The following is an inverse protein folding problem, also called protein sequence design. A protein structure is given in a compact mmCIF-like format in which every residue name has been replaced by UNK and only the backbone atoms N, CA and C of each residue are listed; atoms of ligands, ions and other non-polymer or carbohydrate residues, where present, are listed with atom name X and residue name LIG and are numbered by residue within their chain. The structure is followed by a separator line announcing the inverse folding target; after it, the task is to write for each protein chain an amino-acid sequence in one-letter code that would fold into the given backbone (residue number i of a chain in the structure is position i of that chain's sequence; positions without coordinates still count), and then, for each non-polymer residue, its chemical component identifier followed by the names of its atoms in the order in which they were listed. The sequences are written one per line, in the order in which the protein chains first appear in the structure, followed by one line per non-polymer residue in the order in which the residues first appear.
data_IF_009796398963
#
_entry.id   IF_009796398963
#
_cell.length_a   1.000
_cell.length_b   1.000
_cell.length_c   1.000
_cell.angle_alpha   90.00
_cell.angle_beta   90.00
_cell.angle_gamma   90.00
#
_symmetry.space_group_name_H-M   'P 1'
#
loop_
_entity.id
_entity.type
_entity.pdbx_description
1 polymer ?
#
# COMPACT_ATOMS: atom_id res chain seq x y z
N UNK A 1 -21.15 13.86 18.32
CA UNK A 1 -22.45 13.69 17.38
C UNK A 1 -22.82 11.89 17.72
N UNK A 2 -24.32 11.86 17.46
CA UNK A 2 -24.16 10.06 17.39
C UNK A 2 -24.32 9.78 16.01
N UNK A 3 -22.93 9.42 15.59
CA UNK A 3 -22.94 8.51 14.24
C UNK A 3 -23.78 7.14 13.82
N UNK A 4 -24.48 6.82 12.92
CA UNK A 4 -24.87 5.34 12.92
C UNK A 4 -24.67 5.25 11.17
N UNK A 5 -24.55 3.74 11.19
CA UNK A 5 -24.65 3.45 9.13
C UNK A 5 -26.14 2.57 9.57
N UNK A 6 -26.65 3.07 8.32
CA UNK A 6 -28.48 2.32 7.76
C UNK A 6 -27.96 1.32 7.03
N UNK A 7 -28.48 -0.13 7.42
CA UNK A 7 -28.35 -1.20 6.14
C UNK A 7 -29.88 -1.63 5.50
N UNK A 8 -30.30 -1.49 4.40
CA UNK A 8 -31.40 -1.93 3.48
C UNK A 8 -30.96 -3.14 3.08
N UNK A 9 -32.35 -3.67 2.59
CA UNK A 9 -32.57 -4.59 1.62
C UNK A 9 -32.51 -3.56 0.40
N UNK A 10 -32.08 -3.70 -0.88
CA UNK A 10 -32.35 -3.42 -2.20
C UNK A 10 -33.62 -2.48 -2.55
N UNK A 11 -35.28 -3.28 -2.06
CA UNK A 11 -36.32 -3.20 -1.48
C UNK A 11 -36.97 -2.03 -0.89
N UNK A 12 -35.63 -1.33 -0.31
CA UNK A 12 -36.17 -0.36 1.00
C UNK A 12 -36.34 -0.80 2.34
N UNK A 13 -36.21 -1.97 2.20
CA UNK A 13 -36.18 -2.68 3.83
C UNK A 13 -35.15 -2.59 4.63
N UNK A 14 -35.34 -2.02 6.20
CA UNK A 14 -34.34 -1.84 6.83
C UNK A 14 -33.93 -3.59 7.82
N UNK A 15 -32.55 -3.74 7.13
CA UNK A 15 -32.24 -4.58 7.97
C UNK A 15 -31.29 -4.35 9.45
N UNK A 16 -30.36 -3.36 9.24
CA UNK A 16 -29.88 -3.18 10.38
C UNK A 16 -29.79 -1.77 10.99
N UNK A 17 -29.75 -0.88 11.91
CA UNK A 17 -29.26 0.60 12.35
C UNK A 17 -28.18 0.09 13.47
N UNK A 18 -26.77 0.49 12.90
CA UNK A 18 -25.78 0.00 14.08
C UNK A 18 -25.16 1.63 14.24
N UNK A 19 -24.97 1.54 15.63
CA UNK A 19 -24.29 2.82 15.51
C UNK A 19 -22.28 2.81 15.39
N UNK A 20 -22.12 4.17 15.17
CA UNK A 20 -20.66 4.20 14.34
C UNK A 20 -20.40 4.60 15.75
N UNK A 21 -18.82 3.72 16.10
CA UNK A 21 -18.11 3.69 17.23
C UNK A 21 -16.56 4.70 16.69
N UNK A 22 -15.81 5.34 17.41
CA UNK A 22 -14.58 5.56 17.28
C UNK A 22 -13.97 4.36 17.08
N UNK A 23 -12.95 4.79 15.39
CA UNK A 23 -12.09 3.69 15.60
C UNK A 23 -10.58 4.44 15.41
N UNK A 24 -9.39 3.80 16.18
CA UNK A 24 -8.45 4.10 16.46
C UNK A 24 -7.87 4.25 18.19
N UNK A 25 -6.85 4.79 18.32
CA UNK A 25 -6.12 4.78 19.66
C UNK A 25 -6.80 6.10 20.91
N UNK A 26 -8.49 5.50 21.11
CA UNK A 26 -8.95 6.05 22.07
C UNK A 26 -8.47 6.84 23.22
N UNK A 27 -6.94 6.66 23.44
CA UNK A 27 -6.66 7.40 24.76
C UNK A 27 -5.86 8.69 24.23
N UNK A 28 -5.39 8.31 22.68
CA UNK A 28 -4.63 9.35 22.12
C UNK A 28 -5.47 10.86 22.06
N UNK A 29 -6.73 9.47 21.20
CA UNK A 29 -7.87 10.94 20.65
C UNK A 29 -8.42 11.70 22.42
N UNK A 30 -9.02 11.15 23.23
CA UNK A 30 -9.38 11.49 24.46
C UNK A 30 -8.69 12.45 24.99
N UNK A 31 -7.38 12.53 24.86
CA UNK A 31 -5.96 13.68 25.16
C UNK A 31 -6.34 14.53 24.14
N UNK A 32 -6.53 14.50 23.01
CA UNK A 32 -6.42 15.26 21.93
C UNK A 32 -7.89 16.57 22.03
N UNK A 33 -8.88 15.66 22.39
CA UNK A 33 -10.40 15.93 22.90
C UNK A 33 -10.28 16.75 23.57
N UNK A 34 -9.34 16.38 24.44
CA UNK A 34 -9.48 17.41 26.21
C UNK A 34 -8.95 18.21 25.62
N UNK A 35 -8.02 18.80 25.34
CA UNK A 35 -6.80 19.89 25.01
C UNK A 35 -7.80 20.58 23.96
N UNK A 36 -8.74 20.08 23.28
CA UNK A 36 -9.75 21.21 21.87
C UNK A 36 -10.62 21.89 22.75
N UNK A 37 -10.96 21.78 24.06
CA UNK A 37 -11.34 22.59 24.97
C UNK A 37 -11.63 24.27 24.73
N UNK A 38 -10.87 24.73 23.96
CA UNK A 38 -10.45 25.98 23.66
C UNK A 38 -11.29 26.41 22.56
N UNK A 39 -11.49 27.38 22.23
CA UNK A 39 -12.15 28.05 20.83
C UNK A 39 -11.79 28.13 19.24
N UNK A 40 -11.04 27.20 19.19
CA UNK A 40 -9.76 27.05 18.12
C UNK A 40 -10.43 26.11 16.84
N UNK A 41 -10.40 26.93 16.03
CA UNK A 41 -10.82 25.83 14.91
C UNK A 41 -10.24 24.48 14.28
N UNK A 42 -11.17 23.84 13.95
CA UNK A 42 -10.93 22.68 13.57
C UNK A 42 -9.62 22.47 11.80
N UNK A 43 -8.81 21.73 12.52
CA UNK A 43 -7.88 21.65 11.62
C UNK A 43 -8.10 20.72 10.88
N UNK A 44 -6.94 20.31 9.68
CA UNK A 44 -7.29 19.55 8.52
C UNK A 44 -6.80 18.13 9.34
N UNK A 45 -5.76 18.51 10.29
CA UNK A 45 -5.41 17.11 11.48
C UNK A 45 -6.45 16.52 11.92
N UNK A 46 -7.57 16.72 12.13
CA UNK A 46 -8.71 16.60 12.85
C UNK A 46 -9.66 15.38 12.54
N UNK A 47 -8.86 14.31 11.42
CA UNK A 47 -9.94 13.65 11.12
C UNK A 47 -10.14 12.82 12.35
N UNK A 48 -11.88 12.24 11.99
CA UNK A 48 -12.31 11.28 13.05
C UNK A 48 -12.72 10.32 12.22
N UNK A 49 -12.14 8.97 12.33
CA UNK A 49 -12.53 7.63 11.65
C UNK A 49 -13.91 7.00 12.83
N UNK A 50 -14.49 6.85 11.91
CA UNK A 50 -16.15 6.03 12.35
C UNK A 50 -15.60 4.94 12.02
N UNK A 51 -16.36 3.93 12.87
CA UNK A 51 -16.85 2.50 12.65
C UNK A 51 -17.85 1.76 12.99
N UNK A 52 -18.29 1.48 12.13
CA UNK A 52 -19.87 0.42 12.38
C UNK A 52 -19.39 -1.20 11.57
N UNK A 53 -19.76 -2.00 12.31
CA UNK A 53 -19.38 -3.71 12.40
C UNK A 53 -20.97 -3.90 12.28
N UNK A 54 -21.06 -4.39 10.86
CA UNK A 54 -22.17 -5.11 10.11
C UNK A 54 -21.63 -6.92 10.46
N UNK A 55 -23.12 -6.94 11.12
CA UNK A 55 -22.22 -8.62 11.42
C UNK A 55 -23.67 -9.59 10.57
N UNK A 56 -23.48 -10.78 10.65
CA UNK A 56 -24.39 -11.86 10.18
C UNK A 56 -25.58 -11.48 9.00
N UNK A 57 -24.30 -10.93 8.17
CA UNK A 57 -24.26 -10.51 6.55
C UNK A 57 -24.74 -12.12 5.86
N UNK A 58 -25.32 -12.06 4.92
CA UNK A 58 -25.60 -13.06 4.13
C UNK A 58 -24.34 -12.99 2.50
N UNK A 59 -23.89 -13.87 2.32
CA UNK A 59 -22.62 -13.93 1.43
C UNK A 59 -23.39 -13.93 -0.35
N UNK A 60 -22.39 -12.74 -1.35
CA UNK A 60 -22.85 -12.28 -2.35
C UNK A 60 -24.06 -11.75 -2.38
N UNK A 61 -24.79 -11.32 -1.75
CA UNK A 61 -25.39 -9.82 -1.40
C UNK A 61 -25.49 -8.74 -1.42
N UNK A 62 -26.66 -8.39 -2.26
CA UNK A 62 -26.72 -7.13 -2.26
C UNK A 62 -27.11 -6.12 -0.93
N UNK A 63 -27.07 -5.33 -0.39
CA UNK A 63 -26.96 -4.60 0.27
C UNK A 63 -26.79 -2.79 -0.04
N UNK A 64 -28.25 -2.21 0.91
CA UNK A 64 -27.75 -0.44 0.27
C UNK A 64 -27.69 -0.06 1.87
N UNK A 65 -26.15 0.87 2.10
CA UNK A 65 -26.19 1.38 3.37
C UNK A 65 -25.78 2.93 3.16
N UNK A 66 -26.13 3.59 4.22
CA UNK A 66 -26.23 4.98 4.24
C UNK A 66 -25.29 5.36 5.63
N UNK A 67 -24.55 6.63 6.22
CA UNK A 67 -24.09 7.28 7.22
C UNK A 67 -25.20 7.88 7.50
N UNK A 68 -25.29 8.02 8.87
CA UNK A 68 -26.38 8.82 9.78
C UNK A 68 -25.71 9.72 10.42
N UNK A 69 -26.25 10.79 11.12
CA UNK A 69 -25.42 11.59 12.11
C UNK A 69 -26.79 12.56 12.99
N UNK A 70 -27.29 12.11 13.93
CA UNK A 70 -28.25 12.10 14.68
C UNK A 70 -29.41 12.32 14.05
N UNK A 71 -29.63 11.17 13.19
CA UNK A 71 -30.75 10.80 12.25
C UNK A 71 -30.67 11.61 11.60
N UNK A 72 -29.82 12.06 10.80
CA UNK A 72 -29.77 12.97 9.38
C UNK A 72 -28.91 11.97 8.67
N UNK A 73 -29.43 11.56 7.22
CA UNK A 73 -28.54 11.03 6.45
C UNK A 73 -26.88 11.69 6.07
N UNK A 74 -26.14 11.88 6.39
CA UNK A 74 -24.64 12.23 5.66
C UNK A 74 -23.90 12.01 4.41
N UNK A 75 -24.79 10.62 4.07
CA UNK A 75 -24.10 10.41 2.66
C UNK A 75 -25.30 9.83 1.99
N UNK A 76 -25.28 9.97 0.47
CA UNK A 76 -26.42 9.06 -0.25
C UNK A 76 -25.94 7.76 -0.01
N UNK A 77 -27.24 7.06 -0.23
CA UNK A 77 -27.29 5.57 0.15
C UNK A 77 -26.33 5.10 -1.06
N UNK A 78 -25.75 4.08 -0.68
CA UNK A 78 -24.67 3.27 -1.49
C UNK A 78 -24.41 1.84 -1.57
N UNK A 79 -24.29 0.72 -2.80
CA UNK A 79 -24.61 -0.50 -2.68
C UNK A 79 -23.03 -1.10 -2.17
N UNK A 80 -23.67 -1.94 -1.01
CA UNK A 80 -22.87 -3.07 -0.12
C UNK A 80 -22.61 -4.70 -0.97
N UNK A 81 -21.87 -4.82 -1.88
CA UNK A 81 -22.13 -6.43 -1.85
C UNK A 81 -21.03 -7.19 -1.06
N UNK A 82 -21.68 -8.04 -0.15
CA UNK A 82 -20.89 -8.86 0.62
C UNK A 82 -19.86 -9.80 0.13
N UNK A 83 -18.91 -10.66 0.28
CA UNK A 83 -17.68 -11.71 0.07
C UNK A 83 -18.62 -12.67 -0.31
N UNK A 84 -18.10 -12.89 -1.16
CA UNK A 84 -18.37 -14.05 -2.09
C UNK A 84 -18.11 -15.37 -0.77
N UNK A 85 -19.03 -16.20 -1.01
CA UNK A 85 -18.71 -17.74 -0.18
C UNK A 85 -18.13 -18.49 -0.80
N UNK A 86 -17.39 -19.81 -0.72
CA UNK A 86 -16.75 -20.68 -1.24
C UNK A 86 -17.52 -21.80 -1.99
N UNK A 87 -16.89 -21.86 -2.83
CA UNK A 87 -17.38 -23.18 -3.75
C UNK A 87 -18.73 -22.07 -4.68
N UNK A 88 -18.76 -20.86 -4.96
CA UNK A 88 -19.41 -20.59 -6.44
C UNK A 88 -18.83 -20.51 -7.96
N UNK A 89 -19.86 -20.99 -8.65
CA UNK A 89 -19.47 -20.90 -9.96
C UNK A 89 -18.71 -19.55 -10.40
N UNK A 90 -18.90 -18.66 -10.01
CA UNK A 90 -18.30 -17.07 -9.94
C UNK A 90 -17.38 -16.69 -9.25
N UNK A 91 -16.46 -16.44 -10.70
CA UNK A 91 -14.96 -16.01 -10.19
C UNK A 91 -15.19 -15.22 -8.95
N UNK A 92 -13.78 -14.76 -8.00
CA UNK A 92 -13.76 -13.33 -7.56
C UNK A 92 -12.76 -12.96 -8.09
N UNK A 93 -13.39 -11.80 -7.86
CA UNK A 93 -12.42 -10.82 -9.19
C UNK A 93 -11.87 -9.66 -8.38
N UNK A 94 -10.41 -9.23 -8.47
CA UNK A 94 -9.50 -8.34 -7.57
C UNK A 94 -8.60 -7.41 -8.32
N UNK A 95 -8.35 -6.59 -7.96
CA UNK A 95 -6.82 -5.24 -8.41
C UNK A 95 -5.67 -5.69 -7.15
N UNK A 96 -4.90 -5.67 -7.87
CA UNK A 96 -3.40 -5.28 -6.47
C UNK A 96 -3.22 -4.41 -7.36
N UNK A 97 -2.21 -3.41 -6.32
CA UNK A 97 -1.10 -2.87 -6.72
C UNK A 97 -0.56 -1.42 -5.57
N UNK A 98 0.57 -1.96 -5.93
CA UNK A 98 1.60 -1.29 -4.43
C UNK A 98 2.04 0.47 -5.08
N UNK A 99 2.47 0.88 -4.12
CA UNK A 99 2.97 2.03 -3.99
C UNK A 99 2.55 3.48 -4.77
N UNK A 100 1.51 3.22 -4.75
CA UNK A 100 0.44 3.96 -5.65
C UNK A 100 0.39 5.90 -4.56
N UNK A 101 1.18 5.83 -3.47
CA UNK A 101 0.84 7.09 -2.28
C UNK A 101 1.53 8.37 -3.11
N UNK A 102 1.42 8.69 -4.28
CA UNK A 102 2.29 9.59 -4.71
C UNK A 102 1.62 11.12 -4.74
N UNK A 103 -0.06 10.97 -5.09
CA UNK A 103 -0.76 11.87 -5.05
C UNK A 103 -0.88 12.78 -6.88
N UNK A 104 0.19 11.97 -7.26
CA UNK A 104 0.46 12.60 -8.62
C UNK A 104 -0.35 12.30 -10.10
N UNK A 105 0.42 12.74 -10.99
CA UNK A 105 -0.28 12.38 -12.10
C UNK A 105 -0.59 10.48 -12.69
N UNK A 106 0.48 9.70 -12.30
CA UNK A 106 0.65 8.40 -12.83
C UNK A 106 -0.40 7.71 -11.84
N UNK A 107 -0.53 7.52 -10.48
CA UNK A 107 -1.47 7.40 -9.31
C UNK A 107 -2.92 7.88 -9.81
N UNK A 108 -3.19 8.80 -10.30
CA UNK A 108 -4.77 9.60 -10.83
C UNK A 108 -4.76 8.81 -11.82
N UNK A 109 -4.18 8.11 -12.79
CA UNK A 109 -4.31 7.39 -14.69
C UNK A 109 -4.13 6.54 -14.19
N UNK A 110 -3.44 5.51 -13.00
CA UNK A 110 -3.68 4.21 -12.68
C UNK A 110 -5.56 3.99 -11.98
N UNK A 111 -5.56 5.23 -10.86
CA UNK A 111 -6.89 4.38 -10.25
C UNK A 111 -8.29 4.58 -11.57
N UNK A 112 -7.90 5.73 -12.44
CA UNK A 112 -8.61 5.84 -13.71
C UNK A 112 -8.56 4.40 -14.56
N UNK A 113 -7.70 3.80 -14.81
CA UNK A 113 -7.63 2.19 -15.27
C UNK A 113 -7.87 1.44 -14.72
N UNK A 114 -7.98 1.37 -13.18
CA UNK A 114 -8.67 0.52 -12.56
C UNK A 114 -9.87 0.52 -12.92
N UNK A 115 -10.41 1.66 -13.10
CA UNK A 115 -11.88 1.67 -12.72
C UNK A 115 -12.32 0.92 -14.59
N UNK A 116 -11.36 0.82 -15.63
CA UNK A 116 -11.99 0.33 -16.68
C UNK A 116 -12.82 -1.15 -16.40
N UNK A 117 -11.86 -2.16 -15.36
CA UNK A 117 -11.87 -3.44 -15.11
C UNK A 117 -12.78 -3.39 -13.90
N UNK A 118 -13.65 -4.78 -14.02
CA UNK A 118 -14.24 -5.52 -13.23
C UNK A 118 -13.51 -5.69 -11.93
N UNK A 119 -14.07 -5.74 -10.61
CA UNK A 119 -13.59 -6.07 -9.23
C UNK A 119 -14.18 -5.91 -8.10
N UNK A 120 -14.28 -6.71 -7.41
CA UNK A 120 -15.33 -6.66 -5.93
C UNK A 120 -14.11 -6.15 -4.91
N UNK A 121 -12.90 -6.14 -4.86
CA UNK A 121 -12.41 -6.03 -4.04
C UNK A 121 -10.98 -5.11 -4.41
N UNK A 122 -10.04 -4.18 -3.40
CA UNK A 122 -9.05 -3.92 -4.22
C UNK A 122 -8.08 -4.45 -2.85
N UNK A 123 -6.79 -5.02 -3.00
CA UNK A 123 -5.33 -4.96 -2.79
C UNK A 123 -4.47 -3.97 -2.67
N UNK A 124 -3.90 -3.33 -1.82
CA UNK A 124 -2.69 -2.44 -1.88
C UNK A 124 -1.55 -2.73 -1.42
N UNK A 125 -0.23 -2.92 -1.87
CA UNK A 125 0.97 -3.49 -1.68
C UNK A 125 1.75 -2.49 -0.79
N UNK A 126 1.19 -2.20 0.17
CA UNK A 126 2.31 -0.95 0.80
C UNK A 126 1.85 0.45 -0.05
N UNK A 127 3.30 1.69 1.05
CA UNK A 127 3.33 2.63 0.35
C UNK A 127 1.93 3.50 -0.33
N UNK A 128 0.89 3.39 0.48
CA UNK A 128 -0.04 4.41 -0.24
C UNK A 128 -0.39 5.51 0.28
N UNK A 129 0.68 6.46 1.10
CA UNK A 129 0.90 7.45 1.36
C UNK A 129 2.19 8.05 1.48
N UNK A 130 3.40 8.57 0.10
CA UNK A 130 4.62 8.66 0.39
C UNK A 130 4.37 10.24 0.83
N UNK A 131 5.48 11.11 1.05
CA UNK A 131 6.72 10.80 1.98
C UNK A 131 6.82 9.54 3.36
N UNK A 132 5.96 10.39 4.31
CA UNK A 132 6.07 9.77 5.65
C UNK A 132 4.86 9.07 6.10
N UNK A 133 3.73 8.81 5.26
CA UNK A 133 2.63 7.99 6.37
C UNK A 133 2.20 9.16 7.17
N UNK A 134 1.85 10.40 6.82
CA UNK A 134 0.74 11.22 8.04
C UNK A 134 -0.05 10.95 7.59
N UNK A 135 -1.40 11.66 8.40
CA UNK A 135 -2.76 11.71 8.11
C UNK A 135 -3.25 12.41 7.40
N UNK A 136 -2.63 13.80 6.99
CA UNK A 136 -2.80 14.57 5.60
C UNK A 136 -2.27 14.12 4.65
N UNK A 137 -1.31 13.30 4.21
CA UNK A 137 -1.01 12.60 3.32
C UNK A 137 -1.80 10.88 2.83
N UNK A 138 -2.12 10.15 3.91
CA UNK A 138 -3.29 9.28 3.60
C UNK A 138 -4.29 9.98 3.57
N UNK A 139 -5.19 11.08 3.71
CA UNK A 139 -6.29 11.43 3.22
C UNK A 139 -5.73 12.20 1.94
N UNK A 140 -5.00 12.85 1.39
CA UNK A 140 -4.97 13.26 0.37
C UNK A 140 -4.35 12.69 -1.04
N UNK A 141 -3.69 11.64 -0.84
CA UNK A 141 -2.82 10.58 -1.54
C UNK A 141 -3.86 9.38 -1.52
N UNK A 142 -4.80 8.34 -0.65
CA UNK A 142 -5.31 7.84 -0.84
C UNK A 142 -6.74 7.82 -0.79
N UNK A 143 -7.30 8.51 0.13
CA UNK A 143 -9.32 8.47 0.65
C UNK A 143 -9.47 9.50 -0.74
N UNK A 144 -8.70 10.79 -0.86
CA UNK A 144 -9.48 11.57 -1.95
C UNK A 144 -9.27 10.73 -3.26
N UNK A 145 -8.34 10.22 -3.43
CA UNK A 145 -7.89 10.17 -4.54
C UNK A 145 -8.84 8.47 -5.52
N UNK A 146 -9.16 7.57 -4.39
CA UNK A 146 -9.76 6.47 -4.24
C UNK A 146 -11.63 6.80 -3.80
N UNK A 147 -11.65 7.71 -3.08
CA UNK A 147 -13.08 8.07 -2.61
C UNK A 147 -14.11 7.53 -3.22
N UNK A 148 -14.27 7.91 -4.63
CA UNK A 148 -15.62 7.40 -5.45
C UNK A 148 -15.95 5.84 -5.36
N UNK A 149 -14.97 5.07 -5.48
CA UNK A 149 -14.40 3.72 -5.64
C UNK A 149 -15.03 2.83 -4.29
N UNK A 150 -14.06 3.37 -3.35
CA UNK A 150 -14.08 2.77 -1.80
C UNK A 150 -15.21 3.13 -1.17
N UNK A 151 -16.39 4.01 -1.46
CA UNK A 151 -18.01 4.12 -1.10
C UNK A 151 -18.76 2.85 -1.09
N UNK A 152 -18.03 1.89 -2.12
CA UNK A 152 -18.72 0.47 -2.50
C UNK A 152 -17.84 -0.66 -2.55
N UNK A 153 -16.42 -0.28 -2.64
CA UNK A 153 -15.77 -1.33 -3.11
C UNK A 153 -14.24 -1.51 -1.84
N UNK A 154 -14.53 -2.72 -1.07
CA UNK A 154 -13.32 -2.64 -0.31
C UNK A 154 -12.05 -2.24 -0.54
N UNK A 155 -11.14 -2.33 0.13
CA UNK A 155 -9.73 -2.19 -0.23
C UNK A 155 -9.32 -2.84 1.70
N UNK A 156 -8.42 -3.44 1.28
CA UNK A 156 -7.29 -4.16 1.77
C UNK A 156 -5.87 -3.63 1.77
N UNK A 157 -5.74 -3.36 2.55
CA UNK A 157 -3.74 -2.64 2.47
C UNK A 157 -3.24 -3.07 3.35
N UNK A 158 -1.62 -3.27 2.67
CA UNK A 158 -0.98 -3.67 3.68
C UNK A 158 0.30 -2.81 4.16
N UNK A 159 1.09 -2.74 5.32
CA UNK A 159 1.89 -1.58 5.74
C UNK A 159 3.10 -1.48 5.24
N UNK A 160 3.58 -0.16 4.50
CA UNK A 160 5.06 -0.05 3.89
C UNK A 160 6.09 0.59 4.83
N UNK A 161 7.17 0.75 4.57
CA UNK A 161 7.99 1.53 5.31
C UNK A 161 7.76 3.31 5.19
N UNK A 162 6.96 3.29 3.93
CA UNK A 162 6.63 4.99 4.25
C UNK A 162 5.77 5.08 5.21
N UNK A 163 4.89 4.12 5.44
CA UNK A 163 3.60 4.32 6.65
C UNK A 163 4.53 4.36 7.67
N UNK A 164 5.67 3.77 8.17
CA UNK A 164 6.27 3.37 9.22
C UNK A 164 6.53 5.34 9.87
N UNK A 165 7.16 5.49 8.83
CA UNK A 165 8.21 7.28 9.17
C UNK A 165 7.37 8.03 10.19
N UNK A 166 5.97 7.78 10.32
CA UNK A 166 5.44 9.01 11.13
C UNK A 166 4.80 8.29 12.55
N UNK A 167 5.12 8.69 13.39
CA UNK A 167 4.89 7.75 14.35
C UNK A 167 4.89 6.39 14.30
N UNK A 168 5.67 5.55 13.99
CA UNK A 168 5.73 4.10 13.63
C UNK A 168 4.33 3.17 12.97
N UNK A 169 3.70 4.38 12.45
CA UNK A 169 2.30 3.39 11.33
C UNK A 169 1.56 4.43 12.74
N UNK A 170 1.35 5.09 13.34
CA UNK A 170 0.37 5.31 14.24
C UNK A 170 -1.05 5.88 13.34
N UNK A 171 -0.73 6.82 11.83
CA UNK A 171 -1.66 7.61 11.09
C UNK A 171 -2.31 6.08 10.31
N UNK A 172 -1.61 5.22 9.74
CA UNK A 172 -2.07 3.92 9.17
C UNK A 172 -3.18 3.51 9.74
N UNK A 173 -2.72 2.70 11.20
CA UNK A 173 -3.57 1.86 11.96
C UNK A 173 -5.18 2.91 13.04
N UNK A 174 -4.60 4.25 12.38
CA UNK A 174 -5.86 5.49 12.87
C UNK A 174 -6.87 5.27 12.01
N UNK A 175 -6.19 5.28 10.48
CA UNK A 175 -7.01 5.61 9.02
C UNK A 175 -7.96 4.26 8.29
N UNK A 176 -7.21 3.00 8.93
CA UNK A 176 -7.93 1.60 8.43
C UNK A 176 -8.18 1.14 9.26
N UNK A 177 -10.15 0.45 9.31
CA UNK A 177 -10.29 -0.57 9.88
C UNK A 177 -10.20 -1.92 8.91
N UNK A 178 -9.49 -3.01 9.07
CA UNK A 178 -8.83 -4.05 8.74
C UNK A 178 -9.25 -5.01 9.95
N UNK A 179 -9.60 -6.47 8.85
CA UNK A 179 -9.40 -7.04 9.62
C UNK A 179 -8.07 -7.54 10.97
N UNK A 180 -8.71 -8.30 11.68
CA UNK A 180 -7.63 -8.91 12.69
C UNK A 180 -7.07 -7.92 13.39
N UNK A 181 -6.00 -8.27 13.79
CA UNK A 181 -4.80 -6.96 14.09
C UNK A 181 -4.25 -5.98 13.32
N UNK A 182 -4.92 -5.73 12.00
CA UNK A 182 -4.79 -4.87 10.91
C UNK A 182 -3.44 -4.70 10.46
N UNK A 183 -2.70 -4.88 11.35
CA UNK A 183 -0.83 -4.97 11.25
C UNK A 183 -1.02 -5.97 10.83
N UNK A 184 -1.18 -7.37 10.32
CA UNK A 184 -0.95 -9.20 9.78
C UNK A 184 -2.56 -9.41 9.86
N UNK A 185 -3.11 -9.82 9.24
CA UNK A 185 -4.71 -10.35 9.28
C UNK A 185 -4.75 -11.38 7.82
N UNK A 186 -6.07 -11.92 7.71
CA UNK A 186 -6.44 -12.49 7.12
C UNK A 186 -7.74 -12.71 6.27
N UNK A 187 -8.54 -12.84 5.38
CA UNK A 187 -9.59 -12.90 5.21
C UNK A 187 -9.85 -13.55 3.88
N UNK A 188 -11.28 -14.33 3.72
CA UNK A 188 -11.20 -14.90 2.67
C UNK A 188 -12.06 -14.39 1.88
N UNK A 189 -12.36 -15.03 0.35
CA UNK A 189 -13.48 -14.26 -0.48
C UNK A 189 -13.06 -15.08 -1.81
N UNK A 190 -14.66 -15.81 -1.79
CA UNK A 190 -14.97 -17.01 -2.54
C UNK A 190 -13.94 -18.26 -2.05
N UNK A 191 -13.34 -18.77 -3.32
CA UNK A 191 -12.28 -19.57 -2.94
C UNK A 191 -10.83 -19.58 -2.84
N UNK A 192 -10.63 -18.21 -2.34
CA UNK A 192 -9.28 -17.75 -2.39
C UNK A 192 -8.91 -17.05 -0.74
N UNK A 193 -7.95 -17.80 -0.11
CA UNK A 193 -7.15 -17.09 1.34
C UNK A 193 -6.41 -15.93 1.34
N UNK A 194 -7.07 -15.20 1.47
CA UNK A 194 -6.10 -13.65 1.48
C UNK A 194 -5.31 -14.08 2.97
N UNK A 195 -3.93 -13.08 2.86
CA UNK A 195 -3.18 -12.62 3.94
C UNK A 195 -2.20 -11.89 3.88
N UNK A 196 -2.33 -10.73 4.56
CA UNK A 196 -1.92 -9.43 4.65
C UNK A 196 -0.42 -9.67 5.51
N UNK A 197 0.68 -9.52 5.37
CA UNK A 197 1.85 -9.59 6.33
C UNK A 197 2.40 -8.25 6.14
N UNK A 198 2.88 -8.23 7.56
CA UNK A 198 3.68 -6.68 8.01
C UNK A 198 5.21 -7.07 7.15
N UNK A 199 5.67 -6.65 5.92
CA UNK A 199 7.16 -7.14 5.71
C UNK A 199 8.16 -6.02 6.85
N UNK A 200 7.70 -4.68 7.15
CA UNK A 200 8.72 -4.24 8.14
C UNK A 200 9.38 -4.51 9.18
N UNK A 201 8.54 -5.78 9.48
CA UNK A 201 8.82 -6.19 10.97
C UNK A 201 8.25 -7.56 11.27
N UNK A 202 9.09 -8.15 11.67
CA UNK A 202 9.05 -9.79 11.41
C UNK A 202 9.54 -10.54 13.01
N UNK A 203 8.56 -10.28 13.43
CA UNK A 203 8.73 -10.76 15.14
C UNK A 203 8.13 -12.12 15.36
N UNK A 204 8.63 -12.77 16.04
CA UNK A 204 8.35 -14.42 15.99
C UNK A 204 6.52 -14.69 16.40
N UNK A 205 5.97 -13.48 17.10
CA UNK A 205 4.42 -13.74 16.89
C UNK A 205 3.76 -13.47 15.91
N UNK A 206 4.38 -13.16 14.61
CA UNK A 206 3.74 -12.65 13.54
C UNK A 206 3.51 -13.75 12.73
N UNK A 207 4.97 -14.33 12.46
CA UNK A 207 5.82 -15.74 12.21
C UNK A 207 4.53 -17.21 12.44
N UNK A 208 4.57 -17.05 13.98
CA UNK A 208 3.17 -17.96 14.31
C UNK A 208 2.19 -18.02 13.85
N UNK A 209 1.58 -16.76 14.23
CA UNK A 209 0.49 -16.42 13.61
C UNK A 209 0.09 -16.86 11.96
N UNK A 210 1.38 -16.62 11.17
CA UNK A 210 0.87 -16.78 9.73
C UNK A 210 1.00 -18.55 9.27
N UNK A 211 1.99 -19.21 10.20
CA UNK A 211 2.20 -20.71 10.24
C UNK A 211 0.78 -21.45 10.91
N UNK A 212 0.23 -20.58 11.84
CA UNK A 212 -0.92 -21.07 12.27
C UNK A 212 -1.83 -21.08 11.26
N UNK A 213 -2.67 -19.42 10.49
CA UNK A 213 -3.35 -19.39 10.09
C UNK A 213 -3.31 -20.13 8.61
N UNK A 214 -2.28 -19.98 8.14
CA UNK A 214 -2.24 -21.21 6.77
C UNK A 214 -2.31 -22.70 6.86
N UNK A 215 -1.57 -23.37 8.12
CA UNK A 215 -2.09 -24.44 8.95
C UNK A 215 -3.91 -24.87 8.60
N UNK A 216 -4.70 -23.47 9.42
CA UNK A 216 -6.27 -24.08 9.34
C UNK A 216 -6.90 -23.98 8.33
N UNK A 217 -6.16 -23.03 6.95
CA UNK A 217 -6.83 -22.76 5.75
C UNK A 217 -7.41 -24.27 4.76
N UNK A 218 -8.50 -23.89 4.65
CA UNK A 218 -9.11 -25.09 3.74
C UNK A 218 -9.30 -24.79 1.84
N UNK A 219 -9.41 -23.41 1.66
CA UNK A 219 -9.58 -23.02 0.81
C UNK A 219 -8.85 -23.34 -0.35
N UNK A 220 -8.82 -23.90 -1.94
CA UNK A 220 -7.91 -23.76 -2.91
C UNK A 220 -6.60 -23.31 -3.40
N UNK A 221 -7.26 -21.52 -2.94
CA UNK A 221 -5.88 -20.77 -3.44
C UNK A 221 -5.49 -20.03 -2.35
N UNK A 222 -4.16 -19.88 -1.97
CA UNK A 222 -3.81 -19.24 -1.21
C UNK A 222 -2.58 -17.91 -2.00
N UNK A 223 -3.59 -16.50 -1.40
CA UNK A 223 -2.52 -14.81 -1.95
C UNK A 223 -2.37 -14.79 -0.48
N UNK A 224 -0.85 -14.40 -0.46
CA UNK A 224 -0.45 -13.72 0.35
C UNK A 224 0.26 -12.44 -0.10
N UNK A 225 -0.15 -11.11 0.69
CA UNK A 225 0.23 -9.91 0.24
C UNK A 225 0.92 -9.01 1.21
N UNK A 226 2.00 -8.39 0.99
CA UNK A 226 2.75 -7.49 1.43
C UNK A 226 3.63 -6.18 0.87
N UNK A 227 4.79 -5.85 1.31
CA UNK A 227 5.21 -4.39 1.02
C UNK A 227 6.52 -5.17 0.15
N UNK A 228 7.56 -5.68 1.06
CA UNK A 228 8.68 -5.85 0.56
C UNK A 228 9.12 -6.76 -0.22
N UNK A 229 9.69 -6.93 -1.38
CA UNK A 229 9.69 -8.25 -1.97
C UNK A 229 10.81 -9.40 -1.36
N UNK A 230 10.82 -10.52 -1.18
CA UNK A 230 11.57 -11.13 -1.09
C UNK A 230 13.13 -11.68 -2.23
N UNK A 231 12.54 -11.25 -3.54
CA UNK A 231 13.11 -11.58 -4.54
C UNK A 231 13.04 -10.44 -5.46
N UNK A 232 13.92 -9.83 -6.33
CA UNK A 232 13.53 -8.49 -7.47
C UNK A 232 15.11 -8.86 -7.65
N UNK A 233 15.27 -8.25 -9.20
CA UNK A 233 16.34 -7.81 -10.35
C UNK A 233 16.31 -6.65 -9.79
N UNK A 234 15.39 -5.58 -9.52
CA UNK A 234 15.71 -4.35 -9.52
C UNK A 234 17.07 -3.79 -8.85
N UNK A 235 17.76 -2.75 -9.10
CA UNK A 235 18.58 -1.73 -8.81
C UNK A 235 18.74 -2.35 -6.70
N UNK A 236 17.68 -1.93 -6.27
CA UNK A 236 17.97 -2.51 -5.15
C UNK A 236 18.14 -3.40 -4.63
N UNK A 237 17.43 -4.06 -5.51
CA UNK A 237 17.30 -6.39 -5.29
C UNK A 237 16.31 -6.47 -4.01
N UNK A 238 16.63 -7.65 -3.76
CA UNK A 238 15.79 -9.05 -2.96
C UNK A 238 15.84 -8.21 -1.62
N UNK A 239 15.01 -8.56 -0.67
CA UNK A 239 15.00 -8.22 0.55
C UNK A 239 15.06 -9.28 1.28
N UNK A 240 16.46 -9.59 1.65
CA UNK A 240 16.58 -11.29 1.81
C UNK A 240 16.21 -11.01 3.53
N UNK A 241 16.22 -10.29 4.50
CA UNK A 241 15.76 -10.31 5.81
C UNK A 241 14.27 -10.87 5.86
N UNK A 242 13.59 -10.40 5.06
CA UNK A 242 12.18 -10.74 4.75
C UNK A 242 12.15 -12.15 3.95
N UNK A 243 13.01 -12.87 2.78
CA UNK A 243 13.08 -14.07 2.44
C UNK A 243 13.19 -14.79 3.58
N UNK A 244 14.35 -14.84 4.52
CA UNK A 244 14.91 -15.04 5.65
C UNK A 244 13.77 -15.59 6.49
N UNK A 245 12.91 -14.58 6.90
CA UNK A 245 11.28 -14.82 7.89
C UNK A 245 10.31 -15.51 7.65
N UNK A 246 9.74 -15.36 5.79
CA UNK A 246 8.29 -15.94 5.78
C UNK A 246 9.06 -17.04 4.70
N UNK A 247 9.98 -16.91 3.37
CA UNK A 247 10.08 -17.88 2.36
C UNK A 247 9.50 -18.95 2.93
N UNK A 248 10.22 -19.83 4.19
CA UNK A 248 10.26 -21.24 4.13
C UNK A 248 8.62 -21.49 4.45
N UNK A 249 8.00 -20.76 5.23
CA UNK A 249 6.53 -20.64 5.80
C UNK A 249 5.53 -20.78 4.81
N UNK A 250 6.12 -20.18 4.00
CA UNK A 250 4.72 -19.82 2.62
C UNK A 250 5.41 -21.02 1.58
N UNK A 251 6.79 -21.72 1.59
CA UNK A 251 6.58 -22.90 0.90
C UNK A 251 6.02 -23.96 1.16
N UNK A 252 6.55 -24.25 2.76
CA UNK A 252 5.79 -25.02 3.73
C UNK A 252 4.54 -25.60 3.12
N UNK A 253 3.72 -24.07 3.48
CA UNK A 253 1.89 -24.53 3.34
C UNK A 253 1.56 -24.20 1.62
N UNK A 254 2.34 -24.21 1.01
CA UNK A 254 2.50 -24.24 -0.33
C UNK A 254 1.53 -23.48 -1.03
N UNK A 255 1.76 -21.96 -0.60
CA UNK A 255 1.07 -20.43 -1.16
C UNK A 255 1.26 -20.56 -2.57
N UNK A 256 0.12 -20.16 -3.18
CA UNK A 256 0.33 -19.90 -5.09
C UNK A 256 0.60 -18.54 -5.40
N UNK A 257 0.34 -17.39 -4.73
CA UNK A 257 0.96 -15.86 -4.63
C UNK A 257 1.07 -15.34 -4.20
N UNK A 258 2.39 -14.60 -3.81
CA UNK A 258 3.53 -13.71 -3.32
C UNK A 258 3.18 -12.28 -3.65
N UNK A 259 2.07 -11.14 -3.50
CA UNK A 259 2.13 -9.72 -3.92
C UNK A 259 2.64 -9.34 -3.06
N UNK A 260 3.85 -8.02 -3.65
CA UNK A 260 4.55 -7.10 -2.74
C UNK A 260 4.89 -6.33 -3.65
N UNK A 261 4.80 -4.79 -3.70
CA UNK A 261 5.25 -3.18 -3.85
C UNK A 261 6.96 -3.51 -3.49
N UNK A 262 7.10 -1.95 -2.97
CA UNK A 262 8.53 -1.38 -2.94
C UNK A 262 9.29 -1.12 -3.84
N UNK A 263 9.72 -2.23 -5.22
CA UNK A 263 10.30 -2.29 -6.42
C UNK A 263 9.36 -1.11 -7.07
N UNK A 264 9.72 -0.05 -7.70
CA UNK A 264 9.21 0.70 -8.75
C UNK A 264 8.86 -0.29 -10.33
N UNK A 265 8.36 -1.53 -10.58
CA UNK A 265 8.59 -1.94 -11.57
C UNK A 265 7.81 -3.29 -11.27
N UNK A 266 7.36 -3.98 -12.54
CA UNK A 266 6.69 -5.23 -12.27
C UNK A 266 8.11 -6.18 -12.65
N UNK A 267 7.80 -7.30 -11.64
CA UNK A 267 8.41 -8.02 -12.03
C UNK A 267 7.78 -9.73 -11.33
N UNK A 268 7.93 -10.82 -12.20
CA UNK A 268 7.57 -11.90 -11.31
C UNK A 268 8.74 -12.96 -11.47
N UNK A 269 8.72 -14.21 -10.61
CA UNK A 269 9.95 -15.09 -9.98
C UNK A 269 8.74 -16.81 -9.65
N UNK A 270 9.25 -17.38 -9.65
CA UNK A 270 8.51 -18.90 -9.21
C UNK A 270 10.32 -19.88 -8.45
N UNK A 271 9.83 -19.72 -7.33
CA UNK A 271 10.39 -20.44 -6.42
C UNK A 271 9.76 -21.27 -5.33
N UNK A 272 10.11 -22.91 -5.70
CA UNK A 272 9.43 -23.89 -4.70
C UNK A 272 7.98 -23.64 -5.11
N UNK A 273 8.08 -23.93 -6.49
CA UNK A 273 6.21 -23.66 -6.70
C UNK A 273 5.42 -22.51 -6.22
N UNK A 274 6.20 -21.46 -5.52
CA UNK A 274 5.22 -20.28 -5.21
C UNK A 274 5.77 -19.17 -6.88
N UNK A 275 4.37 -18.40 -6.61
CA UNK A 275 4.52 -17.29 -7.92
C UNK A 275 5.19 -16.21 -6.54
N UNK A 276 5.81 -15.47 -6.76
CA UNK A 276 6.31 -14.42 -6.03
C UNK A 276 6.19 -12.95 -7.38
N UNK A 277 5.32 -12.47 -7.00
CA UNK A 277 4.85 -10.77 -7.84
C UNK A 277 5.65 -9.50 -7.52
N UNK A 278 6.13 -8.69 -8.27
CA UNK A 278 6.40 -7.54 -7.40
C UNK A 278 5.66 -6.45 -8.58
N UNK A 279 5.19 -5.45 -7.81
CA UNK A 279 4.00 -4.56 -8.44
C UNK A 279 3.98 -3.42 -7.73
N UNK A 280 4.97 -2.60 -7.60
CA UNK A 280 5.30 -1.55 -6.97
C UNK A 280 5.16 0.14 -8.22
N UNK A 281 4.45 -0.16 -9.93
CA UNK A 281 4.48 0.44 -10.13
C UNK A 281 3.01 1.35 -10.66
N UNK A 282 2.54 1.55 -9.14
CA UNK A 282 0.95 2.45 -8.82
C UNK A 282 1.08 3.70 -9.07
N UNK A 283 2.74 4.70 -9.01
CA UNK A 283 2.83 5.97 -9.20
C UNK A 283 3.72 6.15 -8.74
N UNK A 284 4.80 6.28 -8.08
CA UNK A 284 6.26 6.40 -7.45
C UNK A 284 7.05 6.09 -8.88
N UNK A 285 7.94 7.03 -8.85
CA UNK A 285 9.21 7.00 -10.04
C UNK A 285 9.75 5.78 -10.26
N UNK A 286 9.22 5.01 -11.58
CA UNK A 286 9.89 3.86 -11.84
C UNK A 286 11.09 3.32 -11.50
N UNK A 287 11.87 2.27 -10.66
CA UNK A 287 13.11 1.76 -10.46
C UNK A 287 13.56 1.09 -11.83
N UNK A 288 15.10 0.84 -12.31
CA UNK A 288 15.39 0.08 -13.21
C UNK A 288 16.33 -1.06 -12.36
N UNK A 289 16.24 -1.69 -13.50
CA UNK A 289 16.89 -3.11 -13.37
C UNK A 289 18.33 -3.01 -13.28
N UNK A 290 18.93 -4.24 -12.54
CA UNK A 290 20.45 -3.93 -12.18
C UNK A 290 20.99 -5.41 -12.37
N UNK A 291 21.53 -5.52 -13.21
CA UNK A 291 22.94 -7.16 -13.07
C UNK A 291 22.12 -8.10 -13.58
N UNK A 292 22.06 -9.66 -13.50
CA UNK A 292 21.55 -10.36 -14.23
C UNK A 292 20.62 -10.74 -13.80
N UNK A 293 19.43 -10.76 -14.55
CA UNK A 293 17.80 -10.90 -14.71
C UNK A 293 17.35 -12.40 -14.96
N UNK A 294 16.69 -12.68 -13.37
CA UNK A 294 16.45 -13.89 -12.73
C UNK A 294 14.85 -13.48 -13.17
N UNK A 295 13.87 -12.80 -13.19
CA UNK A 295 12.83 -12.88 -13.04
C UNK A 295 12.43 -13.63 -14.34
N UNK A 296 11.24 -14.12 -14.54
CA UNK A 296 10.71 -14.44 -15.60
C UNK A 296 9.82 -13.98 -16.44
N UNK A 297 9.38 -13.11 -16.11
CA UNK A 297 8.65 -11.69 -16.78
C UNK A 297 8.96 -10.34 -15.89
N UNK A 298 9.41 -9.27 -16.44
CA UNK A 298 9.88 -8.16 -15.76
C UNK A 298 9.36 -6.83 -16.93
N UNK A 299 9.19 -5.46 -16.44
CA UNK A 299 8.35 -4.33 -16.84
C UNK A 299 9.09 -2.91 -16.11
N UNK A 300 9.46 -2.31 -16.35
CA UNK A 300 9.62 -0.94 -15.93
C UNK A 300 8.20 0.44 -16.57
N UNK A 301 7.23 -0.47 -16.28
CA UNK A 301 6.02 0.56 -16.20
C UNK A 301 5.41 0.67 -15.24
N UNK A 302 4.69 2.02 -15.57
CA UNK A 302 3.29 1.78 -13.99
C UNK A 302 1.89 0.84 -14.69
N UNK A 303 1.53 0.23 -13.82
CA UNK A 303 0.76 -0.67 -13.74
C UNK A 303 0.36 -1.46 -12.40
N UNK A 304 -1.11 -1.89 -12.81
CA UNK A 304 -1.86 -2.59 -11.72
C UNK A 304 -2.04 -4.35 -11.85
N UNK A 305 -2.67 -5.34 -11.22
CA UNK A 305 -2.82 -6.45 -11.41
C UNK A 305 -4.19 -6.61 -11.15
N UNK A 306 -4.65 -7.50 -12.29
CA UNK A 306 -6.27 -7.63 -12.36
C UNK A 306 -6.23 -9.44 -11.92
N UNK A 307 -7.32 -9.59 -11.22
CA UNK A 307 -7.25 -11.34 -11.29
C UNK A 307 -8.63 -11.76 -11.44
N UNK A 308 -9.11 -12.54 -11.75
CA UNK A 308 -10.37 -13.45 -11.49
C UNK A 308 -9.96 -14.76 -11.10
N UNK A 309 -10.43 -15.64 -10.43
CA UNK A 309 -10.36 -16.76 -9.47
C UNK A 309 -11.57 -17.72 -8.98
N UNK A 310 -11.93 -18.81 -9.69
CA UNK A 310 -12.27 -19.44 -9.65
C UNK A 310 -12.13 -20.90 -8.42
N UNK A 311 -12.69 -21.92 -8.42
CA UNK A 311 -11.66 -22.85 -7.22
C UNK A 311 -10.82 -23.91 -8.24
N UNK A 312 -10.83 -23.82 -9.80
CA UNK A 312 -9.90 -24.37 -10.50
C UNK A 312 -8.93 -24.31 -11.00
N UNK A 313 -9.20 -22.39 -11.61
CA UNK A 313 -8.50 -21.60 -12.15
C UNK A 313 -7.98 -20.25 -11.37
N UNK A 314 -6.88 -19.91 -11.51
CA UNK A 314 -6.83 -18.52 -11.45
C UNK A 314 -5.56 -17.74 -12.35
N UNK A 315 -6.38 -16.36 -13.01
CA UNK A 315 -5.72 -15.69 -13.91
C UNK A 315 -5.31 -14.31 -13.58
N UNK A 316 -4.23 -13.97 -13.81
CA UNK A 316 -3.80 -12.91 -13.53
C UNK A 316 -3.15 -11.98 -14.62
N UNK A 317 -3.82 -11.23 -14.50
CA UNK A 317 -3.09 -9.72 -16.39
C UNK A 317 -2.57 -8.57 -15.44
N UNK A 318 -1.47 -8.34 -16.22
CA UNK A 318 -0.47 -7.48 -15.73
C UNK A 318 -1.02 -6.00 -16.89
N UNK A 319 -1.68 -4.89 -16.43
CA UNK A 319 -2.45 -4.30 -17.30
C UNK A 319 -1.52 -2.80 -16.86
N UNK A 320 -0.61 -1.93 -17.81
CA UNK A 320 0.06 -0.84 -17.85
C UNK A 320 -1.05 0.47 -17.81
N UNK A 321 -0.36 1.68 -17.49
CA UNK A 321 -0.95 3.18 -18.13
C UNK A 321 -1.71 3.32 -18.76
N UNK A 322 -1.27 2.93 -20.00
CA UNK A 322 -2.15 3.10 -21.66
C UNK A 322 -2.80 1.65 -21.57
N UNK A 323 -3.49 0.75 -20.93
CA UNK A 323 -4.16 0.06 -21.29
C UNK A 323 -3.85 -1.42 -21.62
N UNK A 324 -2.27 -1.27 -21.73
CA UNK A 324 -1.95 -2.67 -22.57
C UNK A 324 -1.87 -3.10 -21.68
N UNK A 325 -1.90 -5.13 -21.52
CA UNK A 325 -1.52 -6.20 -21.28
C UNK A 325 -0.19 -6.33 -21.64
N UNK A 326 0.67 -6.43 -20.66
CA UNK A 326 2.09 -7.10 -20.29
C UNK A 326 2.45 -8.17 -20.30
N UNK A 327 1.73 -8.76 -19.26
CA UNK A 327 1.16 -10.38 -19.09
C UNK A 327 0.18 -10.91 -18.59
N UNK A 328 -0.28 -12.10 -19.01
CA UNK A 328 -1.30 -13.17 -18.63
C UNK A 328 -0.45 -14.66 -17.56
N UNK A 329 -0.69 -14.64 -16.47
CA UNK A 329 -0.24 -15.78 -15.87
C UNK A 329 -1.80 -16.17 -15.70
N UNK A 330 -1.67 -17.80 -15.76
CA UNK A 330 -2.86 -18.04 -15.64
C UNK A 330 -1.96 -20.08 -14.77
N UNK A 331 -2.66 -20.10 -13.84
CA UNK A 331 -2.82 -21.19 -12.59
C UNK A 331 -4.38 -21.92 -12.54
N UNK A 332 -3.44 -23.73 -12.51
CA UNK A 332 -4.36 -24.48 -12.53
C UNK A 332 -4.49 -25.08 -11.58
N UNK A 333 -5.37 -25.20 -10.50
CA UNK A 333 -5.45 -26.20 -9.29
C UNK A 333 -6.17 -27.30 -9.66
N UNK A 334 -5.56 -28.60 -9.47
CA UNK A 334 -5.41 -30.11 -9.69
C UNK A 334 -7.06 -30.32 -9.07
N UNK A 335 -7.68 -31.13 -9.52
CA UNK A 335 -8.93 -31.36 -8.43
C UNK A 335 -8.50 -32.90 -7.33
N UNK A 336 -8.40 -32.46 -5.81
CA UNK A 336 -8.23 -33.74 -5.11
C UNK A 336 -6.70 -33.33 -4.47
N UNK A 337 -6.35 -32.56 -4.88
CA UNK A 337 -5.06 -32.15 -4.01
C UNK A 337 -4.95 -31.33 -2.76
N UNK A 338 -5.27 -31.20 -2.20
CA UNK A 338 -4.93 -30.61 -1.16
C UNK A 338 -4.11 -31.83 -0.27
N UNK A 339 -2.93 -32.48 -0.91
CA UNK A 339 -1.76 -33.31 -0.32
C UNK A 339 -1.16 -32.25 0.35
N UNK A 340 -1.20 -32.63 1.98
CA UNK A 340 -0.60 -31.89 3.40
C UNK A 340 0.62 -32.89 2.99
N UNK A 341 1.27 -33.42 2.10
CA UNK A 341 2.71 -33.81 1.87
C UNK A 341 3.53 -32.99 1.89
N UNK A 342 4.38 -32.71 3.59
CA UNK A 342 5.25 -31.78 3.66
C UNK A 342 6.60 -31.75 2.76
N UNK A 343 6.71 -30.81 1.98
CA UNK A 343 7.81 -30.81 0.92
C UNK A 343 9.15 -31.40 2.23
N UNK A 344 9.91 -32.24 1.75
CA UNK A 344 10.84 -33.07 2.84
C UNK A 344 12.13 -31.50 2.96
N UNK A 345 12.64 -31.37 4.03
CA UNK A 345 13.20 -30.32 4.39
C UNK A 345 14.71 -30.17 3.85
N UNK A 346 14.97 -30.70 2.31
CA UNK A 346 16.18 -30.33 1.51
C UNK A 346 15.84 -30.23 0.13
N UNK A 347 15.78 -28.90 -0.52
CA UNK A 347 16.59 -28.09 -0.93
C UNK A 347 16.54 -26.52 -0.59
N UNK A 348 17.44 -26.33 0.38
CA UNK A 348 17.37 -24.81 0.76
C UNK A 348 17.08 -24.20 -0.72
N UNK A 349 16.22 -22.89 -0.06
CA UNK A 349 16.38 -21.49 -1.18
C UNK A 349 17.71 -20.98 -1.25
N UNK A 350 18.88 -21.35 -1.01
CA UNK A 350 20.54 -21.10 -1.35
C UNK A 350 20.57 -22.11 -2.64
N UNK A 351 19.68 -23.24 -2.72
CA UNK A 351 20.48 -24.40 -3.86
C UNK A 351 19.94 -23.91 -5.15
N UNK A 352 18.51 -23.26 -5.42
CA UNK A 352 17.77 -23.05 -6.45
C UNK A 352 18.97 -22.39 -7.53
N UNK A 353 19.57 -22.83 -8.51
CA UNK A 353 20.69 -22.29 -9.33
C UNK A 353 20.48 -20.86 -10.21
N UNK A 354 18.87 -20.74 -10.00
CA UNK A 354 18.10 -19.76 -11.04
C UNK A 354 18.45 -18.12 -9.92
N UNK A 355 18.76 -18.22 -8.66
CA UNK A 355 18.93 -17.19 -7.49
C UNK A 355 20.42 -16.75 -7.25
N UNK A 356 20.54 -15.57 -7.67
CA UNK A 356 21.79 -14.86 -7.21
C UNK A 356 21.48 -14.17 -6.19
N UNK A 357 22.06 -14.62 -4.94
CA UNK A 357 22.34 -13.51 -4.08
C UNK A 357 23.30 -12.32 -4.30
N UNK A 358 23.01 -11.14 -4.46
CA UNK A 358 23.56 -9.96 -4.39
C UNK A 358 23.51 -9.33 -3.32
N UNK A 359 24.69 -8.31 -2.46
CA UNK A 359 24.45 -8.10 -0.94
C UNK A 359 23.29 -7.29 -0.47
N UNK A 360 22.88 -7.19 0.21
CA UNK A 360 22.15 -6.56 1.14
C UNK A 360 21.96 -4.62 1.01
N UNK A 361 20.85 -4.41 1.22
CA UNK A 361 20.89 -2.90 0.82
C UNK A 361 21.44 -2.33 2.55
N UNK A 362 21.04 -2.85 3.21
CA UNK A 362 21.30 -2.05 4.93
C UNK A 362 22.42 -2.13 4.92
N UNK A 363 24.05 -2.37 4.32
CA UNK A 363 25.23 -2.32 4.17
C UNK A 363 25.56 -1.32 3.23
N UNK A 364 24.85 -0.60 2.22
CA UNK A 364 25.34 0.31 1.21
C UNK A 364 25.07 1.53 1.47
N UNK A 365 25.74 2.24 2.37
CA UNK A 365 25.63 3.41 2.44
C UNK A 365 26.32 4.19 1.18
N UNK A 366 24.73 5.52 0.55
CA UNK A 366 25.08 6.17 -0.45
C UNK A 366 26.90 6.40 -0.50
N UNK A 367 27.71 6.48 -1.32
CA UNK A 367 28.74 7.32 -1.99
C UNK A 367 28.23 8.33 -2.36
N UNK A 368 28.20 9.52 -1.23
CA UNK A 368 27.90 11.03 -1.10
C UNK A 368 29.00 10.87 -2.51
N UNK A 369 28.49 12.43 -3.72
CA UNK A 369 29.03 12.24 -4.76
C UNK A 369 30.50 13.17 -4.00
N UNK A 370 31.71 12.92 -4.65
CA UNK A 370 32.69 13.85 -3.97
C UNK A 370 32.48 15.07 -4.54
N UNK A 371 32.31 15.59 -3.03
CA UNK A 371 32.77 17.34 -3.31
C UNK A 371 33.55 17.95 -4.04
N UNK A 372 33.15 18.68 -5.06
CA UNK A 372 34.45 19.60 -5.62
C UNK A 372 34.86 20.26 -4.20
N UNK A 373 36.07 20.07 -4.45
CA UNK A 373 37.03 20.82 -3.48
C UNK A 373 37.01 22.24 -3.54
N UNK A 374 36.29 23.00 -2.60
CA UNK A 374 35.69 24.21 -1.96
C UNK A 374 37.51 24.73 -1.92
N UNK A 375 37.94 25.49 -2.80
CA UNK A 375 39.18 26.66 -2.80
C UNK A 375 39.17 27.05 -1.08
N UNK A 376 39.79 26.71 -0.43
CA UNK A 376 39.95 27.83 0.83
C UNK A 376 40.70 29.12 0.53
N UNK A 377 40.75 30.27 0.48
CA UNK A 377 41.48 31.03 0.65
C UNK A 377 42.17 31.48 2.44
N UNK A 378 43.00 31.04 2.97
CA UNK A 378 43.38 31.21 3.67
C UNK A 378 44.88 32.41 3.72
N UNK A 379 44.82 33.55 4.81
CA UNK A 379 45.50 34.12 5.05
C UNK A 379 46.03 35.67 3.88
N UNK A 380 45.77 36.41 4.58
CA UNK A 380 46.19 37.74 4.39
C UNK A 380 47.63 38.15 5.24
N UNK A 381 48.58 38.70 4.79
CA UNK A 381 49.32 39.39 6.00
C UNK A 381 49.47 40.90 6.15
N UNK A 382 49.74 41.38 6.96
CA UNK A 382 49.78 42.85 7.90
C UNK A 382 49.67 43.95 6.72
N UNK A 383 49.64 44.87 7.38
CA UNK A 383 49.59 46.56 7.17
C UNK A 383 51.42 47.12 7.01
N UNK A 384 50.83 47.68 5.87
CA UNK A 384 52.10 48.80 5.69
C UNK A 384 51.29 50.25 5.03
N UNK A 385 51.54 51.51 5.81
CA UNK A 385 50.42 52.82 5.53
C UNK A 385 51.48 53.44 4.32
N UNK A 386 50.69 54.18 3.74
CA UNK A 386 50.73 55.32 2.90
C UNK A 386 49.42 56.06 2.77
N UNK A 387 49.48 57.45 3.79
CA UNK A 387 49.11 58.96 3.05
C UNK A 387 48.49 58.92 1.53
N UNK A 388 47.25 59.47 1.91
CA UNK A 388 46.09 60.55 1.38
C UNK A 388 46.56 61.03 0.23
N UNK A 389 45.58 62.10 -0.14
CA UNK A 389 44.80 62.90 -0.09
C UNK A 389 43.25 63.03 -0.95
N UNK A 390 42.66 63.73 -0.14
CA UNK A 390 41.32 64.36 -0.19
C UNK A 390 40.60 65.31 -1.40
N UNK A 391 39.36 64.93 -1.76
CA UNK A 391 38.71 66.00 -2.54
C UNK A 391 36.98 65.73 -1.89
N UNK A 392 36.52 66.77 -1.29
CA UNK A 392 35.04 67.47 -1.09
C UNK A 392 33.95 66.63 -2.00
N UNK A 393 33.26 66.00 -1.30
CA UNK A 393 31.72 66.94 -1.21
C UNK A 393 30.97 67.33 -2.57
N UNK A 394 29.36 66.89 -2.60
CA UNK A 394 28.44 67.69 -2.68
C UNK A 394 27.05 66.95 -2.62
N UNK A 395 26.22 67.64 -2.63
CA UNK A 395 25.00 67.08 -1.87
C UNK A 395 23.38 67.06 -2.56
N UNK A 396 23.12 65.93 -2.69
CA UNK A 396 21.31 65.85 -2.68
C UNK A 396 20.74 66.05 -3.93
N UNK A 397 19.71 66.15 -4.66
CA UNK A 397 18.44 65.07 -4.03
C UNK A 397 18.10 64.14 -5.03
N UNK A 398 17.01 63.00 -4.78
CA UNK A 398 15.81 62.32 -5.33
C UNK A 398 15.02 62.86 -6.16
N UNK A 399 14.63 61.68 -7.20
CA UNK A 399 13.47 61.85 -7.90
C UNK A 399 12.75 59.73 -7.99
N UNK A 400 11.71 59.35 -7.39
CA UNK A 400 10.49 58.94 -8.09
C UNK A 400 10.11 58.07 -8.60
N UNK A 401 9.74 56.92 -8.19
CA UNK A 401 9.04 56.04 -9.08
C UNK A 401 7.72 56.62 -10.29
N UNK A 402 7.43 55.25 -11.21
CA UNK A 402 6.43 55.27 -11.53
C UNK A 402 6.03 53.63 -11.89
N UNK A 403 4.46 53.31 -12.00
CA UNK A 403 3.74 52.05 -11.53
C UNK A 403 3.68 50.98 -12.43
N UNK A 404 3.04 50.26 -12.25
CA UNK A 404 2.51 48.55 -12.59
C UNK A 404 1.07 49.46 -13.21
N UNK A 405 0.97 48.54 -14.24
CA UNK A 405 -0.43 48.51 -15.29
C UNK A 405 0.17 46.72 -15.42
N UNK A 406 -0.43 45.78 -15.82
CA UNK A 406 -2.23 45.82 -15.56
C UNK A 406 -2.56 44.91 -16.99
N UNK A 407 -2.90 43.34 -16.63
CA UNK A 407 -3.91 42.56 -17.43
C UNK A 407 -3.86 41.31 -17.23
#
# INVERSE_FOLDING_TARGET
EKAEVLLREPNGDVVAQVPAQYAGDLTRQKKRLKAQKSNQPIRPDDVYLLRADLTALEPTHLYCYQVLADGVPMTEPAPLVTAAAANLDKPTKFVAIGDTGTGGAAQKAMAQRMSEVEFDFMLFLGDIAYTSGTASEIEHKFFDIYRDVLRYVPAYTAIGNHERRTRQGAPYFEAFVLPGAERYYSFDWGDVHFVAIDTTQYEADQLRWLDDDLRRNKLPWVIVFGHHPPYSSSFRGPQRPVRRAFAKILTNHRVDVVLTGHEHQYERFRVADVNYIVSGGGGGQLTKFWGKLQALKQATVHHFLAFEATAKVLTMKVIDIDGKEIETLKLDKKPGVLEQTPIEPEKTIESDPTIHDGPDDDVRKPKLPEQVPETNPETKPEAKSETKPETKSETKPAQTAPPLTGR
#
